data_IF_851817419277
#
_entry.id   IF_851817419277
#
_cell.length_a   1.000
_cell.length_b   1.000
_cell.length_c   1.000
_cell.angle_alpha   90.00
_cell.angle_beta   90.00
_cell.angle_gamma   90.00
#
_symmetry.space_group_name_H-M   'P 1'
#
loop_
_entity.id
_entity.type
_entity.pdbx_description
1 polymer ?
#
# COMPACT_ATOMS: atom_id res chain seq x y z
N UNK A 1 -17.86 23.92 7.70
CA UNK A 1 -18.13 23.18 6.96
C UNK A 1 -16.95 22.82 6.07
N UNK A 2 -16.27 22.26 6.01
CA UNK A 2 -15.31 22.42 4.70
C UNK A 2 -15.66 21.60 3.50
N UNK A 3 -16.36 22.30 2.40
CA UNK A 3 -16.84 21.36 1.36
C UNK A 3 -15.53 20.86 0.71
N UNK A 4 -16.14 19.27 0.55
CA UNK A 4 -15.07 18.41 -0.35
C UNK A 4 -14.57 18.68 -1.78
N UNK A 5 -13.55 18.45 -2.27
CA UNK A 5 -12.99 18.45 -3.71
C UNK A 5 -13.96 17.57 -4.42
N UNK A 6 -15.09 17.79 -5.35
CA UNK A 6 -15.37 16.61 -6.20
C UNK A 6 -14.39 15.67 -7.09
N UNK A 7 -15.06 14.75 -7.24
CA UNK A 7 -14.25 13.66 -8.01
C UNK A 7 -13.76 14.16 -9.33
N UNK A 8 -12.82 13.34 -9.84
CA UNK A 8 -11.60 12.90 -9.10
C UNK A 8 -10.75 13.37 -7.82
N UNK A 9 -11.01 14.31 -7.73
CA UNK A 9 -10.03 14.52 -6.47
C UNK A 9 -10.04 14.47 -4.82
N UNK A 10 -10.78 13.16 -4.37
CA UNK A 10 -10.95 12.49 -3.29
C UNK A 10 -10.46 11.01 -3.24
N UNK A 11 -9.16 10.62 -3.48
CA UNK A 11 -8.56 9.56 -3.73
C UNK A 11 -7.52 9.85 -2.54
N UNK A 12 -7.26 10.71 -2.12
CA UNK A 12 -5.82 11.01 -0.90
C UNK A 12 -7.16 12.08 0.40
N UNK A 13 -6.94 11.71 1.60
CA UNK A 13 -6.76 12.25 2.70
C UNK A 13 -5.90 13.40 2.90
N UNK A 14 -6.18 14.24 2.94
CA UNK A 14 -5.59 15.46 3.18
C UNK A 14 -5.37 16.42 4.77
N UNK A 15 -4.07 15.93 5.18
CA UNK A 15 -4.35 16.43 6.64
C UNK A 15 -3.95 17.91 6.83
N UNK A 16 -4.09 18.71 7.29
CA UNK A 16 -4.24 20.34 7.68
C UNK A 16 -2.97 19.89 9.02
N UNK A 17 -1.85 21.19 8.29
CA UNK A 17 -1.22 21.04 9.55
C UNK A 17 -2.21 21.51 11.09
N UNK A 18 -3.01 21.94 10.93
CA UNK A 18 -3.99 22.26 12.33
C UNK A 18 -4.52 20.82 12.97
N UNK A 19 -5.02 19.76 12.13
CA UNK A 19 -5.44 18.71 12.34
C UNK A 19 -4.20 17.85 12.79
N UNK A 20 -3.06 18.00 12.22
CA UNK A 20 -1.96 17.26 12.86
C UNK A 20 -1.41 17.61 14.38
N UNK A 21 -1.55 18.87 14.07
CA UNK A 21 -1.46 19.85 16.20
C UNK A 21 -2.57 19.12 16.61
N UNK A 22 -3.50 19.12 16.35
CA UNK A 22 -4.64 18.47 17.58
C UNK A 22 -4.39 17.36 17.55
N UNK A 23 -4.36 16.13 16.38
CA UNK A 23 -4.29 14.58 17.23
C UNK A 23 -3.07 14.53 18.09
N UNK A 24 -1.71 15.13 17.68
CA UNK A 24 -0.40 15.47 18.15
C UNK A 24 -0.80 15.71 20.10
N UNK A 25 -1.54 16.94 20.12
CA UNK A 25 -1.93 17.18 21.53
C UNK A 25 -3.06 16.46 21.85
N UNK A 26 -3.60 15.57 21.39
CA UNK A 26 -5.04 14.85 22.02
C UNK A 26 -4.15 13.34 22.42
N UNK A 27 -3.02 13.03 21.76
CA UNK A 27 -2.18 11.80 22.09
C UNK A 27 -1.22 11.96 22.95
N UNK A 28 -0.70 13.14 23.41
CA UNK A 28 0.13 13.29 24.25
C UNK A 28 -0.17 13.65 25.59
N UNK A 29 -1.96 13.06 25.74
CA UNK A 29 -1.87 13.63 27.03
C UNK A 29 -2.17 11.84 28.10
N UNK A 30 -1.80 11.05 27.12
CA UNK A 30 -1.65 9.70 27.34
C UNK A 30 -0.31 8.92 27.69
N UNK A 31 0.74 10.21 27.26
CA UNK A 31 2.20 9.56 27.44
C UNK A 31 2.53 9.79 28.56
N UNK A 32 2.16 10.59 29.61
CA UNK A 32 2.81 11.04 30.30
C UNK A 32 2.17 10.20 32.05
N UNK A 33 0.95 9.47 31.69
CA UNK A 33 1.01 8.23 32.34
C UNK A 33 1.59 7.32 32.95
N UNK A 34 2.70 7.39 33.77
CA UNK A 34 3.59 6.33 34.14
C UNK A 34 3.05 5.37 34.98
N UNK A 35 2.84 4.00 34.78
CA UNK A 35 2.26 2.94 35.60
C UNK A 35 1.14 2.28 34.64
N UNK A 36 0.28 3.31 33.85
CA UNK A 36 -1.16 2.54 33.15
C UNK A 36 -0.67 2.44 31.66
N UNK A 37 -0.52 0.89 31.28
CA UNK A 37 -0.53 0.58 30.32
C UNK A 37 -1.88 0.91 29.39
N UNK A 38 -1.88 1.73 28.31
CA UNK A 38 -3.08 2.20 27.32
C UNK A 38 -2.84 1.67 26.20
N UNK A 39 -3.63 0.64 25.97
CA UNK A 39 -3.70 0.44 24.51
C UNK A 39 -4.50 1.68 23.69
N UNK A 40 -3.93 2.65 23.00
CA UNK A 40 -4.21 3.20 21.86
C UNK A 40 -4.91 2.78 20.25
N UNK A 41 -6.11 3.26 19.95
CA UNK A 41 -6.57 2.85 19.09
C UNK A 41 -7.49 3.69 18.25
N UNK A 42 -6.70 4.35 16.96
CA UNK A 42 -7.00 5.33 16.27
C UNK A 42 -7.91 4.92 14.93
N UNK A 43 -8.59 5.71 14.44
CA UNK A 43 -9.74 5.24 13.19
C UNK A 43 -9.83 6.77 12.47
N UNK A 44 -9.71 6.17 10.82
CA UNK A 44 -9.73 7.34 9.94
C UNK A 44 -10.16 6.69 8.85
N UNK A 45 -10.67 7.73 7.47
CA UNK A 45 -11.18 7.15 6.47
C UNK A 45 -10.13 6.12 5.33
N UNK A 46 -8.71 7.12 5.30
CA UNK A 46 -8.02 6.87 4.45
C UNK A 46 -6.88 6.07 4.56
N UNK A 47 -6.02 4.73 4.62
CA UNK A 47 -5.23 4.46 4.53
C UNK A 47 -3.81 5.38 4.42
N UNK A 48 -2.84 5.26 5.35
CA UNK A 48 -1.70 6.03 5.06
C UNK A 48 -0.87 5.93 4.26
N UNK A 49 -1.59 4.82 2.96
CA UNK A 49 -0.55 5.49 1.75
C UNK A 49 -1.31 5.86 0.84
N UNK A 50 -2.55 6.75 0.90
CA UNK A 50 -3.33 7.36 0.39
C UNK A 50 -3.98 8.49 1.85
N UNK A 51 -2.74 8.91 2.30
CA UNK A 51 -2.54 9.85 2.97
C UNK A 51 -1.29 10.88 2.81
N UNK A 52 -1.73 12.43 1.90
CA UNK A 52 -0.64 13.20 1.82
C UNK A 52 0.09 13.69 3.07
N UNK A 53 1.34 14.11 2.53
CA UNK A 53 1.81 14.77 3.78
C UNK A 53 0.80 16.39 3.90
N UNK A 54 1.12 17.11 4.90
CA UNK A 54 0.38 18.05 5.74
C UNK A 54 1.20 19.21 5.04
N UNK A 55 1.12 20.48 5.07
CA UNK A 55 2.03 21.56 4.22
C UNK A 55 3.81 21.41 4.96
N UNK A 56 3.25 21.55 6.56
CA UNK A 56 4.49 21.41 6.87
C UNK A 56 5.00 19.64 7.00
N UNK A 57 5.11 19.12 5.73
CA UNK A 57 5.45 17.99 5.24
C UNK A 57 5.95 17.31 6.78
N UNK A 58 4.39 17.14 7.33
CA UNK A 58 4.43 16.15 8.92
C UNK A 58 3.06 14.70 8.32
N UNK A 59 3.75 13.99 8.37
CA UNK A 59 2.68 12.48 8.37
C UNK A 59 1.90 12.09 9.42
N UNK A 60 0.66 11.40 9.27
CA UNK A 60 -0.29 10.99 10.52
C UNK A 60 0.70 9.76 11.15
N UNK A 61 1.27 9.23 10.04
CA UNK A 61 2.79 7.91 10.30
C UNK A 61 3.38 8.64 11.40
N UNK A 62 3.86 9.50 11.47
CA UNK A 62 5.48 9.89 12.74
C UNK A 62 4.27 10.33 13.94
N UNK A 63 3.37 10.93 13.37
CA UNK A 63 2.38 11.46 15.01
C UNK A 63 1.68 10.23 15.62
N UNK A 64 1.50 8.58 14.78
CA UNK A 64 1.05 7.66 15.21
C UNK A 64 2.19 6.61 16.14
N UNK A 65 3.32 6.65 15.23
CA UNK A 65 4.75 6.61 15.84
C UNK A 65 5.26 7.01 17.21
N UNK A 66 5.35 8.57 17.33
CA UNK A 66 5.41 9.39 18.34
C UNK A 66 4.58 9.26 19.62
N UNK A 67 3.51 9.28 19.88
CA UNK A 67 2.69 8.49 20.74
C UNK A 67 1.86 6.85 20.85
N UNK A 68 3.08 6.17 20.27
CA UNK A 68 3.03 4.62 20.21
C UNK A 68 1.23 3.82 20.05
N UNK A 69 0.99 4.59 19.43
CA UNK A 69 -0.56 3.74 18.75
C UNK A 69 -0.54 2.50 18.37
N UNK A 70 -1.19 1.66 19.10
CA UNK A 70 -1.55 0.36 18.84
C UNK A 70 -1.75 -0.54 17.62
N UNK A 71 -2.76 0.35 17.50
CA UNK A 71 -3.48 0.28 15.62
C UNK A 71 -4.52 1.45 15.44
N UNK A 72 -4.27 1.42 14.10
CA UNK A 72 -4.85 2.20 13.10
C UNK A 72 -5.82 1.33 12.06
N UNK A 73 -7.12 1.47 12.44
CA UNK A 73 -8.23 1.01 11.66
C UNK A 73 -8.53 2.28 10.50
N UNK A 74 -8.42 1.33 9.46
CA UNK A 74 -8.61 2.53 8.07
C UNK A 74 -9.76 1.53 7.38
N UNK A 75 -10.08 2.50 6.09
CA UNK A 75 -10.78 1.99 5.17
C UNK A 75 -10.90 2.69 3.71
N UNK A 76 -11.59 2.95 2.70
CA UNK A 76 -11.38 3.93 1.37
C UNK A 76 -10.91 2.69 0.45
N UNK A 77 -10.28 1.87 0.66
CA UNK A 77 -10.02 0.94 -0.77
C UNK A 77 -11.13 -0.01 -0.82
N UNK A 78 -11.89 0.08 -0.08
CA UNK A 78 -13.06 -1.22 -0.11
C UNK A 78 -12.81 -2.90 -0.23
N UNK A 79 -12.77 -3.58 -1.66
CA UNK A 79 -12.50 -5.17 -1.65
C UNK A 79 -11.73 -4.50 -2.90
N UNK A 80 -11.66 -3.50 -3.85
CA UNK A 80 -10.78 -3.77 -5.41
C UNK A 80 -9.17 -4.16 -4.84
N UNK A 81 -8.92 -4.16 -4.35
CA UNK A 81 -7.00 -4.70 -4.01
C UNK A 81 -6.59 -5.29 -2.81
N UNK A 82 -7.49 -6.13 -2.24
CA UNK A 82 -7.43 -7.65 -1.66
C UNK A 82 -8.63 -7.31 -0.42
N UNK A 83 -8.72 -8.59 0.61
CA UNK A 83 -9.84 -8.00 1.51
C UNK A 83 -8.79 -7.83 2.81
N UNK A 84 -8.68 -7.37 3.83
CA UNK A 84 -8.27 -6.91 4.74
C UNK A 84 -7.04 -6.76 4.77
N UNK A 85 -6.50 -5.73 4.04
CA UNK A 85 -5.18 -5.31 3.82
C UNK A 85 -4.39 -5.10 5.09
N UNK A 86 -3.26 -5.38 5.40
CA UNK A 86 -2.27 -5.15 6.69
C UNK A 86 -1.24 -3.85 6.25
N UNK A 87 -0.88 -3.57 7.24
CA UNK A 87 0.73 -2.93 6.71
C UNK A 87 1.55 -2.76 8.69
N UNK A 88 2.71 -2.77 8.79
CA UNK A 88 3.47 -3.02 10.40
C UNK A 88 4.24 -1.60 9.92
N UNK A 89 3.93 -0.58 10.88
CA UNK A 89 4.77 0.73 10.98
C UNK A 89 5.87 0.11 12.01
N UNK A 90 7.43 0.25 11.83
CA UNK A 90 8.12 0.63 12.78
C UNK A 90 9.34 1.73 12.75
N UNK A 91 9.40 2.48 14.24
CA UNK A 91 10.08 3.34 14.14
C UNK A 91 11.78 3.14 13.78
N UNK A 92 12.62 3.05 12.50
CA UNK A 92 13.63 2.58 12.53
C UNK A 92 14.65 4.03 12.43
N UNK A 93 15.90 3.97 13.42
CA UNK A 93 16.29 4.79 13.65
C UNK A 93 17.61 4.89 12.39
N UNK A 94 17.25 4.09 11.33
CA UNK A 94 18.28 3.80 10.07
C UNK A 94 17.30 4.15 8.95
N UNK A 95 17.04 5.59 8.88
CA UNK A 95 16.27 6.25 7.78
C UNK A 95 16.92 5.77 6.49
N UNK A 96 17.29 5.10 6.01
CA UNK A 96 17.16 4.73 4.58
C UNK A 96 16.27 5.03 3.67
N UNK A 97 16.95 6.15 3.01
CA UNK A 97 15.85 6.84 2.12
C UNK A 97 14.41 6.30 1.69
N UNK A 98 15.00 4.78 1.09
CA UNK A 98 13.92 3.92 -0.05
C UNK A 98 13.14 3.34 1.07
N UNK A 99 12.48 3.91 1.83
CA UNK A 99 11.07 3.16 3.20
C UNK A 99 10.31 4.89 3.02
N UNK A 100 10.76 5.81 2.67
CA UNK A 100 9.89 6.67 2.62
C UNK A 100 9.23 6.48 1.51
N UNK A 101 9.60 6.15 0.65
CA UNK A 101 9.09 5.66 -1.11
C UNK A 101 8.23 4.33 -0.78
N UNK A 102 8.45 3.52 -0.68
CA UNK A 102 7.79 2.24 -0.18
C UNK A 102 8.48 1.41 0.52
N UNK A 103 7.47 -0.08 1.00
CA UNK A 103 8.24 -0.92 1.61
C UNK A 103 7.33 -2.05 1.09
N UNK A 104 8.75 -3.38 1.43
CA UNK A 104 8.08 -4.31 0.10
C UNK A 104 7.54 -5.28 0.90
N UNK A 105 7.66 -5.60 2.13
CA UNK A 105 7.25 -6.60 2.89
C UNK A 105 6.16 -5.94 4.07
N UNK A 106 5.07 -6.92 4.29
CA UNK A 106 3.84 -6.78 5.80
C UNK A 106 4.57 -5.63 7.10
N UNK A 107 5.89 -6.64 7.22
CA UNK A 107 6.86 -6.22 8.16
C UNK A 107 8.14 -5.19 7.41
N UNK A 108 7.93 -4.16 7.98
CA UNK A 108 9.47 -3.73 7.90
C UNK A 108 10.63 -4.60 8.54
N UNK A 109 11.81 -5.10 7.54
CA UNK A 109 13.00 -5.68 8.62
C UNK A 109 13.04 -4.92 9.38
N UNK A 110 13.46 -5.90 10.53
CA UNK A 110 14.03 -5.06 12.07
C UNK A 110 15.19 -4.91 11.79
N UNK A 111 15.68 -3.85 12.09
CA UNK A 111 17.31 -3.87 11.68
C UNK A 111 17.43 -4.26 13.46
N UNK A 112 18.64 -5.47 13.22
CA UNK A 112 19.14 -6.42 14.35
C UNK A 112 19.23 -5.71 15.88
N UNK A 113 18.41 -4.80 16.52
CA UNK A 113 18.93 -4.77 17.32
C UNK A 113 18.99 -5.26 18.87
N UNK A 114 20.03 -5.25 19.09
CA UNK A 114 20.39 -5.86 20.11
C UNK A 114 19.95 -6.09 21.58
N UNK A 115 19.99 -7.47 22.10
CA UNK A 115 19.13 -7.84 23.22
C UNK A 115 19.98 -6.71 24.83
N UNK A 116 19.27 -5.87 23.95
CA UNK A 116 19.62 -4.41 25.01
C UNK A 116 18.50 -4.56 26.16
N UNK A 117 18.32 -4.95 27.05
CA UNK A 117 17.50 -5.55 28.46
C UNK A 117 18.16 -4.30 29.28
N UNK A 118 18.85 -3.22 28.42
CA UNK A 118 18.75 -1.65 29.56
C UNK A 118 18.00 -1.44 29.81
N UNK A 119 17.63 -1.13 31.24
CA UNK A 119 16.76 -0.66 32.41
C UNK A 119 16.13 0.60 31.69
N UNK A 120 16.23 1.49 30.85
CA UNK A 120 15.78 2.60 30.38
C UNK A 120 15.85 2.68 28.69
N UNK A 121 15.81 1.93 27.83
CA UNK A 121 15.34 1.81 26.63
C UNK A 121 13.83 1.79 26.41
N UNK A 122 13.62 2.85 25.72
CA UNK A 122 11.94 2.50 25.19
C UNK A 122 11.59 1.51 24.09
N UNK A 123 10.52 0.67 24.27
CA UNK A 123 10.54 -0.44 23.40
C UNK A 123 10.60 0.32 21.85
N UNK A 124 10.72 0.01 21.03
CA UNK A 124 10.87 0.39 19.15
C UNK A 124 9.18 0.90 19.06
N UNK A 125 8.94 1.85 18.66
CA UNK A 125 7.22 2.55 18.31
C UNK A 125 6.91 1.86 17.20
N UNK A 126 6.07 0.93 17.34
CA UNK A 126 5.19 0.18 16.43
C UNK A 126 3.83 0.44 16.40
N UNK A 127 3.50 0.30 15.03
CA UNK A 127 1.71 -0.08 14.88
C UNK A 127 1.81 -0.84 13.93
N UNK A 128 0.02 -0.93 14.17
CA UNK A 128 -0.52 -1.91 12.98
C UNK A 128 -1.57 -0.91 12.51
N UNK A 129 -1.38 -0.54 11.01
CA UNK A 129 -2.65 -0.36 10.20
C UNK A 129 -3.00 -1.67 9.48
N UNK A 130 -4.72 -1.83 9.70
CA UNK A 130 -5.38 -2.33 9.06
C UNK A 130 -6.36 -1.49 8.32
N UNK A 131 -6.63 -1.83 7.21
CA UNK A 131 -7.88 -1.32 5.79
C UNK A 131 -8.76 -2.55 6.35
N UNK A 132 -10.04 -1.55 6.40
CA UNK A 132 -11.17 -2.79 6.29
C UNK A 132 -12.09 -2.79 5.06
N UNK A 133 -12.63 -4.07 4.50
CA UNK A 133 -12.92 -4.51 3.20
C UNK A 133 -14.67 -3.66 3.61
N UNK A 134 -15.15 -4.24 2.54
CA UNK A 134 -16.89 -2.91 2.51
C UNK A 134 -17.52 -3.78 3.24
N UNK A 135 -18.41 -3.52 4.01
CA UNK A 135 -19.78 -4.12 4.18
C UNK A 135 -20.81 -4.59 3.31
N UNK A 136 -20.75 -3.31 2.10
CA UNK A 136 -22.33 -2.94 1.68
C UNK A 136 -21.51 -4.30 0.56
N UNK A 137 -20.85 -4.49 -0.25
CA UNK A 137 -20.19 -5.38 -1.21
C UNK A 137 -19.62 -7.05 -1.26
N UNK A 138 -18.34 -6.33 -0.22
CA UNK A 138 -17.49 -8.08 0.45
C UNK A 138 -18.28 -8.43 1.69
N UNK A 139 -18.85 -8.31 2.08
CA UNK A 139 -19.85 -8.47 3.60
C UNK A 139 -18.87 -8.79 4.54
N UNK A 140 -17.48 -8.15 4.63
CA UNK A 140 -16.37 -8.27 5.38
C UNK A 140 -16.79 -7.71 6.71
N UNK A 141 -16.53 -8.09 7.99
CA UNK A 141 -16.36 -7.65 9.30
C UNK A 141 -15.13 -8.00 9.85
N UNK A 142 -14.53 -7.10 11.06
CA UNK A 142 -13.54 -7.48 11.42
C UNK A 142 -14.33 -6.97 13.17
N UNK A 143 -13.73 -8.12 13.84
CA UNK A 143 -13.87 -7.79 15.25
C UNK A 143 -12.38 -7.85 16.27
N UNK A 144 -12.47 -7.20 16.65
CA UNK A 144 -10.87 -6.44 17.36
C UNK A 144 -11.18 -6.76 19.12
N UNK A 145 -10.59 -7.57 19.32
CA UNK A 145 -10.30 -7.97 20.99
C UNK A 145 -9.08 -7.07 22.17
N UNK A 146 -9.27 -6.27 22.68
CA UNK A 146 -7.95 -5.50 23.43
C UNK A 146 -8.40 -6.56 24.68
N UNK A 147 -7.46 -7.30 25.36
CA UNK A 147 -7.16 -8.20 26.39
C UNK A 147 -6.14 -7.97 27.36
N UNK A 148 -5.74 -7.51 27.98
CA UNK A 148 -4.79 -6.89 29.07
C UNK A 148 -3.50 -6.02 28.30
N UNK A 149 -4.37 -5.31 27.53
CA UNK A 149 -2.88 -4.68 26.53
C UNK A 149 -2.31 -4.94 25.42
N UNK A 150 -3.21 -6.80 24.89
CA UNK A 150 -2.54 -7.45 24.24
C UNK A 150 -4.12 -6.88 22.87
N UNK A 151 -3.63 -6.48 21.28
CA UNK A 151 -4.79 -6.37 20.57
C UNK A 151 -5.11 -7.73 20.17
N UNK A 152 -5.63 -8.19 19.68
CA UNK A 152 -6.21 -9.55 18.76
C UNK A 152 -7.28 -9.13 17.68
N UNK A 153 -7.14 -10.40 16.77
CA UNK A 153 -8.43 -9.40 15.45
C UNK A 153 -9.11 -10.84 14.95
N UNK A 154 -9.87 -10.77 14.39
CA UNK A 154 -10.44 -12.31 13.35
C UNK A 154 -11.51 -11.14 12.35
N UNK A 155 -10.69 -11.88 11.41
CA UNK A 155 -11.67 -11.26 10.46
C UNK A 155 -12.39 -12.26 9.48
N UNK A 156 -14.35 -12.05 9.42
CA UNK A 156 -15.27 -12.37 8.77
C UNK A 156 -15.33 -11.90 7.53
N UNK A 157 -15.74 -12.87 6.51
CA UNK A 157 -16.58 -12.68 5.55
C UNK A 157 -17.63 -13.51 5.50
N UNK A 158 -18.94 -12.99 5.25
CA UNK A 158 -19.87 -13.55 5.29
C UNK A 158 -20.73 -13.87 3.50
N UNK A 159 -19.40 -13.53 2.66
CA UNK A 159 -20.30 -14.24 1.41
C UNK A 159 -20.13 -15.52 1.37
N UNK A 160 -19.69 -16.23 2.16
CA UNK A 160 -20.17 -17.66 2.09
C UNK A 160 -21.20 -18.27 3.32
N UNK A 161 -21.73 -17.41 3.70
CA UNK A 161 -23.09 -17.66 4.58
C UNK A 161 -23.18 -17.07 5.89
N UNK A 162 -24.21 -16.81 6.52
CA UNK A 162 -24.09 -16.20 8.21
C UNK A 162 -23.37 -17.60 9.10
N UNK A 163 -22.31 -17.07 9.62
CA UNK A 163 -21.57 -18.49 11.19
C UNK A 163 -22.58 -18.25 12.10
N UNK A 164 -23.10 -19.16 12.51
CA UNK A 164 -23.47 -19.27 13.91
C UNK A 164 -23.03 -19.15 14.90
N UNK A 165 -21.85 -19.98 14.86
CA UNK A 165 -20.64 -19.67 15.80
C UNK A 165 -19.50 -19.13 15.18
N UNK A 166 -18.99 -17.92 15.72
CA UNK A 166 -17.65 -17.16 15.82
C UNK A 166 -16.81 -17.30 16.75
N UNK A 167 -15.35 -17.44 16.91
CA UNK A 167 -14.25 -17.85 17.34
C UNK A 167 -13.32 -16.97 17.55
N UNK A 168 -12.98 -16.30 18.29
CA UNK A 168 -12.13 -14.97 18.11
C UNK A 168 -10.94 -15.78 19.80
N UNK A 169 -9.99 -16.07 19.24
CA UNK A 169 -9.30 -16.52 20.25
C UNK A 169 -7.79 -15.04 20.56
N UNK A 170 -8.09 -14.80 22.09
CA UNK A 170 -7.65 -13.31 22.69
C UNK A 170 -5.76 -13.47 22.90
N UNK A 171 -5.56 -15.21 22.95
CA UNK A 171 -4.17 -15.54 24.05
C UNK A 171 -3.65 -16.85 23.68
N UNK A 172 -2.74 -17.19 23.31
CA UNK A 172 -1.61 -16.77 22.45
C UNK A 172 -2.20 -15.92 21.13
N UNK A 173 -1.32 -14.78 21.12
CA UNK A 173 -1.43 -13.90 19.60
C UNK A 173 -0.83 -14.78 18.48
N UNK A 174 -1.75 -14.13 17.29
CA UNK A 174 -0.76 -14.68 16.06
C UNK A 174 0.08 -14.04 15.77
N UNK A 175 1.24 -14.69 16.00
CA UNK A 175 2.90 -14.49 15.59
C UNK A 175 3.11 -13.50 14.35
N UNK A 176 2.31 -13.52 13.27
CA UNK A 176 1.83 -13.33 12.09
C UNK A 176 1.91 -11.70 12.09
N UNK A 177 0.51 -11.58 13.29
CA UNK A 177 0.45 -10.21 12.91
C UNK A 177 -0.56 -9.33 14.74
N UNK A 178 1.22 -9.32 15.23
CA UNK A 178 1.02 -9.23 16.74
C UNK A 178 1.93 -7.76 16.99
N UNK A 179 2.11 -7.64 17.94
CA UNK A 179 2.58 -6.40 17.99
C UNK A 179 3.90 -6.63 18.37
N UNK A 180 5.43 -6.81 17.97
CA UNK A 180 6.36 -7.55 18.50
C UNK A 180 7.02 -6.83 19.72
N UNK A 181 7.51 -5.56 19.96
CA UNK A 181 8.24 -4.72 20.72
C UNK A 181 7.58 -4.86 22.15
N UNK A 182 6.77 -4.99 22.36
CA UNK A 182 6.16 -4.79 23.65
C UNK A 182 6.08 -6.26 24.36
N UNK A 183 5.83 -7.34 23.39
CA UNK A 183 5.31 -8.88 24.06
C UNK A 183 7.01 -9.79 24.12
N UNK A 184 8.18 -8.96 22.86
CA UNK A 184 9.79 -9.45 23.09
C UNK A 184 10.29 -8.92 24.45
N UNK A 185 9.92 -7.68 24.85
CA UNK A 185 11.01 -6.77 26.02
C UNK A 185 10.22 -7.14 27.54
N UNK A 186 8.92 -7.60 26.95
CA UNK A 186 7.88 -8.29 28.44
C UNK A 186 8.70 -9.32 28.58
N UNK A 187 8.82 -10.32 27.76
CA UNK A 187 9.12 -11.88 27.95
C UNK A 187 10.65 -11.94 28.11
N UNK A 188 11.64 -11.07 27.29
CA UNK A 188 13.09 -11.34 27.27
C UNK A 188 13.62 -10.56 28.18
N UNK A 189 13.09 -9.40 28.84
CA UNK A 189 13.67 -8.77 30.00
C UNK A 189 13.17 -9.02 31.21
N UNK A 190 12.11 -10.52 31.01
CA UNK A 190 11.42 -10.20 32.64
C UNK A 190 11.03 -9.80 33.48
N UNK A 191 10.28 -8.52 32.50
CA UNK A 191 9.69 -7.66 33.47
C UNK A 191 8.19 -7.92 34.14
N UNK A 192 7.75 -8.32 35.00
CA UNK A 192 6.90 -9.58 35.29
C UNK A 192 5.76 -9.72 34.41
N UNK A 193 6.29 -11.18 34.11
CA UNK A 193 5.19 -12.33 33.88
C UNK A 193 4.18 -11.73 33.81
N UNK A 194 3.05 -11.63 32.93
CA UNK A 194 1.53 -11.27 33.24
C UNK A 194 1.11 -12.74 32.77
N UNK A 195 -0.02 -12.51 33.87
CA UNK A 195 -0.81 -13.54 34.14
C UNK A 195 -1.87 -14.12 32.73
N UNK A 196 -1.87 -13.53 32.12
CA UNK A 196 -2.02 -13.29 30.27
C UNK A 196 -1.41 -14.72 29.65
N UNK A 197 -0.34 -15.13 29.95
CA UNK A 197 1.10 -15.83 29.46
C UNK A 197 0.14 -17.57 29.75
N UNK A 198 0.02 -17.60 31.51
CA UNK A 198 -0.57 -18.53 32.47
C UNK A 198 -1.86 -19.77 31.41
N UNK A 199 -2.26 -18.63 30.61
CA UNK A 199 -4.17 -18.97 29.99
C UNK A 199 -3.95 -18.76 28.65
N UNK A 200 -4.70 -19.90 27.73
CA UNK A 200 -5.22 -19.50 26.80
C UNK A 200 -6.23 -19.01 26.83
N UNK A 201 -6.85 -18.04 25.86
CA UNK A 201 -7.74 -17.16 26.09
C UNK A 201 -8.27 -16.89 24.85
N UNK A 202 -10.44 -17.37 24.65
CA UNK A 202 -10.51 -17.01 23.54
C UNK A 202 -11.92 -16.19 23.93
N UNK A 203 -12.81 -15.45 23.17
CA UNK A 203 -14.14 -15.17 22.66
C UNK A 203 -14.83 -15.75 22.10
N UNK A 204 -16.09 -16.31 22.68
CA UNK A 204 -16.87 -17.28 21.59
C UNK A 204 -17.98 -16.14 21.51
N UNK A 205 -19.01 -16.06 20.44
CA UNK A 205 -19.93 -15.52 20.06
C UNK A 205 -20.88 -16.69 19.38
N UNK A 206 -21.85 -17.17 19.89
CA UNK A 206 -22.84 -18.27 19.38
C UNK A 206 -23.98 -17.94 19.41
N UNK A 207 -24.86 -17.82 18.61
CA UNK A 207 -26.39 -18.05 18.78
C UNK A 207 -27.41 -19.67 19.33
N UNK A 208 -26.68 -19.93 20.05
CA UNK A 208 -26.69 -21.21 20.74
C UNK A 208 -26.07 -21.42 21.52
N UNK A 209 -26.34 -21.87 23.20
CA UNK A 209 -25.65 -22.04 24.25
C UNK A 209 -25.00 -23.14 24.16
N UNK A 210 -23.36 -22.78 24.09
CA UNK A 210 -22.01 -23.67 24.15
C UNK A 210 -21.94 -24.56 25.10
N UNK A 211 -21.81 -25.87 24.65
CA UNK A 211 -21.23 -27.09 25.64
C UNK A 211 -19.90 -27.40 26.31
N UNK A 212 -19.08 -27.23 25.21
CA UNK A 212 -17.55 -27.14 25.28
C UNK A 212 -16.73 -26.59 24.30
N UNK A 213 -15.84 -26.22 24.92
CA UNK A 213 -14.93 -25.74 24.41
C UNK A 213 -13.52 -25.89 24.26
N UNK A 214 -12.57 -26.73 23.64
CA UNK A 214 -11.37 -27.12 23.34
C UNK A 214 -10.52 -26.63 22.72
N UNK A 215 -9.05 -26.25 23.28
CA UNK A 215 -7.83 -25.66 22.51
C UNK A 215 -7.38 -27.14 22.17
N UNK A 216 -6.56 -26.79 20.79
CA UNK A 216 -5.89 -27.77 20.65
C UNK A 216 -4.48 -26.90 20.00
N UNK A 217 -3.61 -27.61 20.14
CA UNK A 217 -2.08 -26.90 19.79
C UNK A 217 -1.29 -28.22 18.47
N UNK A 218 -1.08 -27.49 17.50
CA UNK A 218 -0.27 -28.42 16.42
C UNK A 218 1.05 -28.09 16.99
N UNK A 219 2.28 -29.04 16.29
CA UNK A 219 3.40 -28.71 15.56
C UNK A 219 3.74 -29.33 14.49
N UNK A 220 4.28 -28.50 13.61
CA UNK A 220 4.41 -28.31 12.04
C UNK A 220 5.97 -29.42 11.67
N UNK A 221 6.67 -29.19 12.64
CA UNK A 221 8.38 -29.71 12.32
C UNK A 221 8.41 -31.12 11.76
N UNK A 222 7.08 -32.19 12.14
CA UNK A 222 7.49 -33.30 11.13
C UNK A 222 6.89 -32.81 9.74
N UNK A 223 6.52 -31.99 9.43
CA UNK A 223 5.75 -31.58 7.60
C UNK A 223 4.50 -31.83 7.78
N UNK A 224 3.44 -32.55 8.28
CA UNK A 224 2.27 -32.48 8.82
C UNK A 224 2.01 -32.00 10.25
N UNK A 225 0.49 -31.00 10.50
CA UNK A 225 0.78 -30.48 11.86
C UNK A 225 0.52 -31.74 12.45
N UNK A 226 0.80 -32.12 13.67
CA UNK A 226 0.55 -33.32 14.75
C UNK A 226 0.40 -33.04 15.83
N UNK A 227 -0.83 -32.82 16.58
CA UNK A 227 -1.18 -32.51 17.71
C UNK A 227 -0.67 -32.94 18.73
N UNK A 228 -0.14 -31.87 19.54
CA UNK A 228 0.93 -32.47 20.62
C UNK A 228 -0.33 -32.09 22.19
N UNK A 229 -1.47 -31.34 21.84
CA UNK A 229 -1.91 -30.71 23.82
C UNK A 229 -3.35 -30.61 23.24
N UNK A 230 -3.99 -30.88 23.87
CA UNK A 230 -5.64 -30.84 23.62
C UNK A 230 -6.43 -30.37 25.31
N UNK A 231 -6.92 -29.25 25.54
CA UNK A 231 -7.05 -28.93 26.99
C UNK A 231 -8.43 -28.65 26.58
N UNK A 232 -9.66 -28.58 27.78
CA UNK A 232 -10.63 -28.40 27.92
C UNK A 232 -10.64 -26.79 27.99
N UNK A 233 -11.70 -26.09 27.63
CA UNK A 233 -11.78 -24.56 28.41
C UNK A 233 -12.84 -24.01 29.26
N UNK A 234 -12.58 -23.75 30.24
CA UNK A 234 -13.95 -23.17 31.43
C UNK A 234 -14.36 -21.50 30.78
N UNK A 235 -15.46 -21.63 30.97
CA UNK A 235 -16.20 -20.50 30.29
C UNK A 235 -15.85 -19.43 32.11
N UNK A 236 -15.71 -18.09 31.52
CA UNK A 236 -15.56 -17.38 32.80
C UNK A 236 -16.66 -16.33 33.08
N UNK A 237 -17.16 -17.00 34.61
CA UNK A 237 -18.51 -16.43 34.99
C UNK A 237 -18.47 -14.64 35.18
N UNK A 238 -18.84 -13.89 34.77
CA UNK A 238 -18.79 -12.34 35.51
C UNK A 238 -20.39 -12.47 35.04
N UNK A 239 -21.35 -11.84 36.07
CA UNK A 239 -22.63 -11.19 35.76
C UNK A 239 -23.23 -10.04 35.26
N UNK A 240 -22.07 -9.86 34.14
CA UNK A 240 -22.13 -8.45 33.57
C UNK A 240 -21.84 -8.27 31.98
N UNK A 241 -21.48 -9.57 31.24
CA UNK A 241 -21.41 -9.63 30.12
C UNK A 241 -21.87 -10.52 29.17
N UNK A 242 -22.40 -9.57 27.88
CA UNK A 242 -22.65 -10.65 27.16
C UNK A 242 -22.14 -11.21 25.54
N UNK A 243 -20.85 -11.56 26.33
CA UNK A 243 -20.08 -12.32 25.87
C UNK A 243 -18.93 -13.37 26.85
N UNK A 244 -19.27 -14.45 26.06
CA UNK A 244 -18.91 -15.78 26.93
C UNK A 244 -17.15 -15.45 26.15
N UNK A 245 -15.96 -15.27 27.53
CA UNK A 245 -14.62 -15.91 27.48
C UNK A 245 -14.72 -16.55 28.02
N UNK A 246 -13.86 -17.70 27.15
CA UNK A 246 -12.99 -19.28 27.57
C UNK A 246 -11.68 -18.97 28.28
N UNK A 247 -10.99 -19.90 29.07
CA UNK A 247 -9.48 -19.62 29.29
C UNK A 247 -9.81 -21.43 29.82
N UNK A 248 -7.94 -21.79 29.22
CA UNK A 248 -7.26 -22.83 29.94
C UNK A 248 -5.93 -22.51 30.02
N UNK A 249 -5.49 -23.35 31.33
CA UNK A 249 -4.44 -23.18 31.70
C UNK A 249 -3.73 -23.95 30.97
N UNK A 250 -1.97 -23.87 30.64
CA UNK A 250 -1.44 -23.78 30.18
C UNK A 250 0.24 -23.92 30.41
N UNK A 251 1.21 -24.99 29.86
CA UNK A 251 2.36 -24.78 30.68
C UNK A 251 3.16 -24.05 28.81
N UNK A 252 3.04 -22.02 29.12
CA UNK A 252 3.38 -21.63 27.93
C UNK A 252 5.03 -21.90 27.74
N UNK A 253 6.06 -22.31 28.62
CA UNK A 253 7.13 -22.56 28.63
C UNK A 253 7.83 -23.91 27.52
N UNK A 254 7.06 -24.68 27.45
CA UNK A 254 7.23 -25.82 26.85
C UNK A 254 6.61 -25.78 25.36
N UNK A 255 6.76 -24.19 24.80
CA UNK A 255 6.21 -23.86 24.05
C UNK A 255 7.36 -22.58 23.11
N UNK A 256 8.19 -22.70 23.96
CA UNK A 256 9.52 -21.69 23.42
C UNK A 256 10.07 -22.36 22.17
N UNK A 257 10.22 -21.64 21.58
CA UNK A 257 10.92 -22.04 20.45
C UNK A 257 11.70 -20.49 19.07
N UNK A 258 12.97 -21.06 18.74
CA UNK A 258 13.32 -19.85 17.82
C UNK A 258 12.52 -19.24 16.78
N UNK A 259 11.88 -20.29 16.10
CA UNK A 259 10.81 -20.70 15.08
C UNK A 259 9.31 -20.14 15.54
N UNK A 260 8.84 -18.82 15.04
CA UNK A 260 7.84 -18.33 15.05
C UNK A 260 6.67 -18.78 14.40
N UNK A 261 6.87 -19.64 13.58
CA UNK A 261 5.77 -20.87 13.17
C UNK A 261 5.65 -22.38 13.18
N UNK A 262 6.62 -22.85 14.22
CA UNK A 262 6.65 -23.80 14.75
C UNK A 262 4.99 -24.44 15.40
N UNK A 263 4.70 -23.95 16.29
CA UNK A 263 3.40 -24.00 17.10
C UNK A 263 1.96 -23.36 16.74
N UNK A 264 1.12 -23.96 16.36
CA UNK A 264 -0.46 -23.50 15.82
C UNK A 264 -1.42 -23.81 16.95
N UNK A 265 -2.51 -23.09 17.21
CA UNK A 265 -3.63 -22.91 18.03
C UNK A 265 -4.75 -23.14 16.63
N UNK A 266 -5.50 -24.44 17.52
CA UNK A 266 -6.97 -24.08 16.93
C UNK A 266 -7.60 -24.81 17.81
N UNK A 267 -8.77 -23.68 18.31
CA UNK A 267 -10.01 -24.12 19.03
C UNK A 267 -11.10 -24.62 18.63
N UNK A 268 -11.71 -25.50 18.98
CA UNK A 268 -13.06 -26.16 18.66
C UNK A 268 -14.03 -25.56 19.46
N UNK A 269 -15.10 -25.26 19.37
CA UNK A 269 -16.52 -25.13 20.14
C UNK A 269 -17.59 -26.09 19.62
N UNK A 270 -18.17 -26.47 20.65
CA UNK A 270 -19.47 -27.53 20.53
C UNK A 270 -20.28 -27.06 21.13
N UNK A 271 -21.55 -26.72 20.33
CA UNK A 271 -22.88 -26.12 20.93
C UNK A 271 -24.05 -27.18 21.27
N UNK A 272 -25.17 -26.67 21.97
CA UNK A 272 -25.91 -27.42 22.49
C UNK A 272 -26.58 -28.50 21.60
N UNK A 273 -26.71 -28.45 19.76
CA UNK A 273 -26.98 -29.12 19.21
C UNK A 273 -26.10 -29.95 18.48
N UNK A 274 -24.80 -30.03 18.98
CA UNK A 274 -23.79 -31.09 18.64
C UNK A 274 -22.88 -30.45 17.86
N UNK A 275 -23.31 -29.23 17.16
CA UNK A 275 -22.48 -28.67 16.16
C UNK A 275 -21.26 -28.30 16.20
N UNK A 276 -20.00 -28.51 15.51
CA UNK A 276 -18.80 -28.50 16.53
C UNK A 276 -18.08 -26.88 15.06
N UNK A 277 -18.10 -26.26 15.49
CA UNK A 277 -17.33 -25.04 14.80
C UNK A 277 -15.49 -25.04 15.44
N UNK A 278 -14.79 -24.94 14.49
CA UNK A 278 -12.90 -24.94 14.46
C UNK A 278 -13.16 -22.85 13.97
N UNK A 279 -11.99 -22.87 15.01
CA UNK A 279 -11.41 -21.07 14.49
C UNK A 279 -10.45 -21.99 13.48
N UNK A 280 -9.64 -20.88 13.00
CA UNK A 280 -9.30 -20.92 12.05
C UNK A 280 -7.41 -20.79 13.06
N UNK A 281 -6.85 -22.15 12.32
CA UNK A 281 -5.48 -22.42 12.76
C UNK A 281 -4.62 -21.37 12.45
N UNK A 282 -4.45 -21.02 13.51
CA UNK A 282 -3.15 -20.16 13.65
C UNK A 282 -1.44 -19.99 14.20
N UNK A 283 -0.71 -19.54 13.60
CA UNK A 283 1.30 -19.61 14.53
C UNK A 283 0.91 -18.86 15.64
N UNK A 284 1.52 -19.25 16.75
CA UNK A 284 2.02 -18.52 18.04
C UNK A 284 3.54 -18.18 18.19
N UNK A 285 4.19 -17.42 19.06
CA UNK A 285 5.08 -17.22 19.50
C UNK A 285 5.35 -16.59 20.66
N UNK A 286 5.34 -17.52 21.93
CA UNK A 286 5.24 -17.35 23.49
C UNK A 286 6.70 -16.49 23.65
N UNK A 287 8.10 -16.26 23.14
CA UNK A 287 8.96 -15.59 22.82
C UNK A 287 8.62 -13.77 21.69
N UNK A 288 7.68 -13.80 21.26
CA UNK A 288 7.09 -12.30 20.72
C UNK A 288 7.79 -12.56 19.42
N UNK A 289 8.53 -13.29 18.69
CA UNK A 289 9.02 -13.76 17.32
C UNK A 289 7.49 -13.61 16.08
N UNK A 290 8.05 -12.59 15.53
CA UNK A 290 7.12 -12.64 14.32
C UNK A 290 7.66 -13.32 12.84
N UNK A 291 6.35 -14.18 12.93
CA UNK A 291 6.56 -15.08 11.37
C UNK A 291 6.57 -14.12 10.11
N UNK A 292 7.18 -14.13 8.95
CA UNK A 292 7.56 -13.27 8.43
C UNK A 292 6.38 -13.42 7.02
N UNK A 293 5.41 -12.39 6.46
CA UNK A 293 4.40 -12.66 5.37
C UNK A 293 5.13 -11.96 4.56
N UNK A 294 4.61 -11.87 3.18
CA UNK A 294 4.78 -11.02 2.13
C UNK A 294 3.35 -10.80 1.61
N UNK A 295 3.44 -9.61 1.14
CA UNK A 295 2.63 -8.96 0.15
C UNK A 295 2.07 -9.51 -1.16
N UNK A 296 0.98 -9.44 -1.34
CA UNK A 296 0.82 -9.93 -3.14
C UNK A 296 0.92 -8.78 -3.98
N UNK A 297 1.07 -8.36 -5.17
CA UNK A 297 1.81 -7.40 -6.04
C UNK A 297 0.71 -6.08 -5.62
N UNK A 298 -0.79 -6.66 -5.56
CA UNK A 298 -2.17 -5.53 -5.36
C UNK A 298 -1.77 -4.99 -4.12
N UNK A 299 -1.49 -5.79 -3.18
CA UNK A 299 -1.53 -5.43 -1.95
C UNK A 299 -0.32 -4.66 -1.49
N UNK A 300 0.58 -5.25 -2.04
CA UNK A 300 2.34 -3.95 -2.43
C UNK A 300 1.89 -2.65 -3.07
N UNK A 301 1.24 -2.56 -3.79
CA UNK A 301 1.14 -1.44 -4.88
C UNK A 301 0.29 -0.45 -3.54
N UNK A 302 -0.77 -0.87 -2.87
CA UNK A 302 -1.72 -0.11 -2.38
C UNK A 302 -1.44 0.06 -0.64
N UNK A 303 -0.75 -0.90 -0.19
CA UNK A 303 -0.46 -0.63 1.11
C UNK A 303 1.01 -0.13 1.24
N UNK A 304 2.03 -0.85 0.18
CA UNK A 304 3.73 -0.82 0.54
C UNK A 304 4.06 0.73 0.05
N UNK A 305 3.42 1.33 -0.86
CA UNK A 305 3.62 2.67 -1.98
C UNK A 305 3.29 3.67 -1.27
N UNK A 306 4.13 4.86 -0.85
CA UNK A 306 3.71 6.13 -0.68
C UNK A 306 3.74 6.77 -1.78
N UNK A 307 2.48 6.91 -2.39
CA UNK A 307 2.17 7.74 -3.61
C UNK A 307 2.50 9.14 -3.70
N UNK A 308 1.92 9.63 -2.57
CA UNK A 308 2.36 11.13 -2.47
C UNK A 308 3.91 11.20 -2.58
N UNK A 309 4.98 10.92 -2.02
CA UNK A 309 6.48 10.81 -2.18
C UNK A 309 6.72 10.23 -3.58
N UNK A 310 5.89 9.36 -4.31
CA UNK A 310 6.55 8.84 -5.72
C UNK A 310 5.58 9.58 -6.50
N UNK A 311 4.66 10.86 -6.63
CA UNK A 311 4.19 11.51 -7.82
C UNK A 311 5.22 11.94 -8.50
N UNK A 312 5.91 12.86 -7.65
CA UNK A 312 6.98 13.79 -8.37
C UNK A 312 7.95 12.87 -9.21
N UNK A 313 8.43 11.91 -8.19
CA UNK A 313 9.58 11.16 -8.97
C UNK A 313 9.23 10.45 -10.66
N UNK A 314 7.68 9.53 -10.14
CA UNK A 314 7.56 9.14 -11.28
C UNK A 314 7.43 10.28 -12.75
N UNK A 315 6.71 11.26 -12.47
CA UNK A 315 5.87 12.78 -12.98
C UNK A 315 7.55 12.86 -13.77
N UNK A 316 8.44 13.46 -13.34
CA UNK A 316 9.89 13.52 -14.05
C UNK A 316 10.56 12.29 -14.64
N UNK A 317 10.26 10.88 -14.29
CA UNK A 317 10.94 9.87 -15.12
C UNK A 317 10.38 10.01 -16.28
N UNK A 318 8.61 10.13 -16.21
CA UNK A 318 7.74 10.03 -17.57
C UNK A 318 8.42 11.34 -18.53
N UNK A 319 8.73 12.31 -17.80
CA UNK A 319 8.57 13.46 -18.42
C UNK A 319 10.30 13.33 -18.97
N UNK A 320 11.46 12.89 -18.57
CA UNK A 320 12.30 12.78 -18.88
C UNK A 320 12.62 11.86 -20.22
N UNK A 321 11.87 10.86 -19.57
CA UNK A 321 11.62 9.61 -21.09
C UNK A 321 11.36 10.09 -22.10
N UNK A 322 9.73 11.05 -22.38
CA UNK A 322 9.35 11.56 -23.17
C UNK A 322 10.41 12.62 -24.11
N UNK A 323 11.23 13.25 -23.41
CA UNK A 323 12.42 14.30 -23.88
C UNK A 323 13.62 13.35 -24.57
N UNK A 324 13.82 12.01 -23.94
CA UNK A 324 15.14 11.36 -24.45
C UNK A 324 14.38 10.63 -25.56
N UNK A 325 12.95 10.07 -25.54
CA UNK A 325 12.38 9.98 -26.84
C UNK A 325 12.57 10.47 -28.26
N UNK A 326 12.20 11.91 -28.12
CA UNK A 326 12.29 13.22 -29.06
C UNK A 326 13.74 13.74 -29.37
N UNK A 327 14.58 13.83 -28.60
CA UNK A 327 16.23 14.56 -28.39
C UNK A 327 16.89 13.83 -28.87
N UNK A 328 17.43 12.39 -28.39
CA UNK A 328 18.65 11.57 -28.46
C UNK A 328 18.10 11.11 -30.45
N UNK A 329 17.00 10.89 -30.63
CA UNK A 329 17.04 10.06 -32.13
C UNK A 329 17.37 11.59 -32.76
N UNK A 330 17.10 13.00 -32.38
CA UNK A 330 17.28 14.06 -33.36
C UNK A 330 18.74 14.40 -32.65
N UNK A 331 18.96 14.15 -31.77
CA UNK A 331 20.52 14.58 -31.79
C UNK A 331 21.60 13.38 -32.76
N UNK A 332 21.31 12.36 -32.80
CA UNK A 332 21.80 11.04 -33.18
C UNK A 332 21.67 11.63 -34.89
N UNK A 333 20.72 12.12 -35.57
CA UNK A 333 19.99 12.58 -36.87
C UNK A 333 21.31 13.56 -36.95
N UNK A 334 21.61 14.41 -36.26
CA UNK A 334 22.08 16.07 -36.70
C UNK A 334 23.86 15.36 -36.62
N UNK A 335 24.51 14.36 -35.69
CA UNK A 335 25.57 14.66 -35.07
C UNK A 335 26.13 13.24 -35.95
N UNK A 336 25.72 12.28 -36.12
CA UNK A 336 26.17 11.20 -36.62
C UNK A 336 26.45 11.25 -38.11
N UNK A 337 27.02 10.49 -38.90
CA UNK A 337 27.65 10.11 -39.93
C UNK A 337 26.83 8.91 -40.32
N UNK A 338 25.82 7.71 -39.09
CA UNK A 338 25.37 6.76 -39.51
C UNK A 338 23.68 7.73 -39.45
N UNK A 339 23.00 7.12 -40.58
CA UNK A 339 22.02 7.79 -40.73
C UNK A 339 20.87 6.36 -40.65
N UNK A 340 19.84 6.14 -39.77
CA UNK A 340 19.62 4.57 -39.55
C UNK A 340 18.13 5.23 -40.81
N UNK A 341 18.54 4.52 -41.91
CA UNK A 341 17.53 4.62 -43.05
C UNK A 341 16.67 2.82 -42.95
N UNK A 342 15.67 2.61 -43.61
CA UNK A 342 15.11 1.94 -44.26
C UNK A 342 16.00 0.63 -44.87
N UNK A 343 17.09 1.25 -45.48
CA UNK A 343 18.15 0.53 -46.33
C UNK A 343 19.19 -0.18 -45.39
N UNK A 344 19.30 0.81 -44.13
CA UNK A 344 20.07 0.52 -43.30
C UNK A 344 19.77 -0.72 -42.15
N UNK A 345 18.10 -0.70 -41.90
CA UNK A 345 17.69 -2.25 -40.91
C UNK A 345 17.49 -3.11 -42.04
N UNK A 346 17.16 -3.09 -43.82
CA UNK A 346 17.57 -4.16 -44.42
C UNK A 346 18.68 -4.85 -44.84
N UNK A 347 20.39 -4.03 -44.54
CA UNK A 347 21.39 -4.88 -44.28
C UNK A 347 21.30 -5.29 -42.83
N UNK A 348 20.96 -4.74 -41.71
CA UNK A 348 21.46 -5.24 -40.12
C UNK A 348 20.28 -5.54 -39.37
N UNK A 349 19.75 -6.57 -39.76
CA UNK A 349 18.63 -6.97 -39.07
C UNK A 349 18.41 -6.92 -37.65
N UNK A 350 17.93 -6.02 -36.64
CA UNK A 350 18.08 -5.87 -35.37
C UNK A 350 16.72 -4.75 -34.73
N UNK A 351 16.33 -5.01 -33.68
CA UNK A 351 15.44 -4.81 -33.14
C UNK A 351 15.86 -3.04 -32.14
N UNK A 352 16.85 -2.81 -31.89
CA UNK A 352 17.50 -1.76 -31.79
C UNK A 352 17.60 -0.81 -33.43
N UNK A 353 17.91 -1.59 -34.36
CA UNK A 353 17.88 -0.68 -35.52
C UNK A 353 16.13 -0.63 -35.96
N UNK A 354 15.68 -1.36 -36.15
CA UNK A 354 14.49 -0.88 -35.77
C UNK A 354 13.78 0.28 -35.15
N UNK A 355 13.86 0.38 -33.72
CA UNK A 355 13.27 1.22 -33.11
C UNK A 355 14.33 2.57 -33.48
N UNK A 356 15.56 2.34 -33.74
CA UNK A 356 16.46 3.80 -33.89
C UNK A 356 15.78 4.28 -35.31
N UNK A 357 15.44 3.54 -36.39
CA UNK A 357 14.94 3.85 -37.75
C UNK A 357 13.77 4.50 -37.20
N UNK A 358 12.63 4.28 -36.36
CA UNK A 358 11.28 4.49 -36.57
C UNK A 358 11.27 5.79 -35.87
N UNK A 359 11.99 6.52 -34.92
CA UNK A 359 12.21 7.15 -34.13
C UNK A 359 13.33 8.56 -35.27
N UNK A 360 14.30 8.25 -35.76
CA UNK A 360 14.29 9.15 -36.34
C UNK A 360 13.70 9.09 -38.00
N UNK A 361 13.38 8.61 -38.59
CA UNK A 361 12.23 9.19 -39.60
C UNK A 361 11.17 10.00 -38.87
N UNK A 362 10.36 9.82 -37.33
CA UNK A 362 9.83 10.42 -36.61
C UNK A 362 10.42 12.47 -37.22
N UNK A 363 11.55 12.34 -36.03
CA UNK A 363 13.05 13.42 -35.90
C UNK A 363 12.67 14.07 -37.61
N UNK A 364 11.98 13.24 -38.71
CA UNK A 364 12.61 14.23 -39.96
C UNK A 364 10.97 14.97 -40.51
N UNK A 365 9.98 14.57 -39.69
CA UNK A 365 8.76 15.19 -39.94
C UNK A 365 8.68 16.32 -38.97
N UNK A 366 9.14 17.65 -39.39
CA UNK A 366 9.61 18.47 -38.46
C UNK A 366 8.32 18.99 -37.98
N UNK A 367 7.19 19.20 -38.35
CA UNK A 367 6.22 20.00 -37.92
C UNK A 367 5.37 18.74 -36.85
N UNK A 368 5.30 17.14 -36.98
CA UNK A 368 4.96 16.60 -35.90
C UNK A 368 5.96 16.78 -34.43
N UNK A 369 7.00 16.73 -35.17
CA UNK A 369 8.37 16.94 -34.15
C UNK A 369 8.13 17.92 -33.11
N UNK A 370 8.08 19.00 -33.41
CA UNK A 370 7.60 20.39 -33.05
C UNK A 370 6.22 20.22 -32.32
N UNK A 371 5.72 19.78 -33.03
CA UNK A 371 4.13 19.56 -32.35
C UNK A 371 4.41 18.74 -31.14
N UNK A 372 4.75 17.59 -30.77
CA UNK A 372 5.26 17.04 -29.46
C UNK A 372 5.74 17.46 -28.49
N UNK A 373 6.94 18.21 -29.43
CA UNK A 373 7.55 19.05 -28.39
C UNK A 373 6.89 20.12 -27.33
N UNK A 374 6.24 20.85 -28.24
CA UNK A 374 5.07 22.28 -27.89
C UNK A 374 4.44 21.39 -26.86
N UNK A 375 3.78 20.61 -27.33
CA UNK A 375 2.55 20.04 -26.32
C UNK A 375 2.89 19.40 -25.26
N UNK A 376 4.19 19.05 -25.35
CA UNK A 376 5.42 18.77 -23.84
C UNK A 376 5.06 20.05 -22.85
N UNK A 377 5.37 20.79 -23.45
CA UNK A 377 6.04 22.24 -22.99
C UNK A 377 4.59 23.13 -22.69
N UNK A 378 3.30 22.58 -22.88
CA UNK A 378 2.12 22.84 -22.91
C UNK A 378 1.75 21.78 -21.51
N UNK A 379 1.69 20.82 -21.26
CA UNK A 379 1.68 19.98 -20.45
C UNK A 379 2.72 20.55 -19.27
N UNK A 380 3.71 20.77 -19.17
CA UNK A 380 4.50 20.91 -18.46
C UNK A 380 3.86 22.81 -17.51
N UNK A 381 3.57 23.48 -18.24
CA UNK A 381 3.71 25.00 -18.27
C UNK A 381 2.07 25.70 -17.94
N UNK A 382 1.12 24.97 -18.91
CA UNK A 382 -0.30 25.46 -18.78
C UNK A 382 -1.34 24.59 -17.76
N UNK A 383 -2.51 25.19 -17.65
CA UNK A 383 -3.70 24.29 -16.92
C UNK A 383 -4.04 23.16 -18.14
N UNK A 384 -4.18 22.42 -17.80
CA UNK A 384 -5.05 21.15 -18.08
C UNK A 384 -6.32 20.91 -18.34
N UNK A 385 -7.20 21.27 -17.25
CA UNK A 385 -8.30 21.57 -16.84
C UNK A 385 -8.99 22.63 -16.11
N UNK A 386 -10.16 23.13 -16.80
CA UNK A 386 -10.80 24.14 -15.83
C UNK A 386 -12.10 23.81 -15.80
N UNK A 387 -12.79 24.08 -14.30
CA UNK A 387 -13.92 23.53 -13.94
C UNK A 387 -14.19 23.90 -12.64
N UNK A 388 -15.43 24.04 -11.90
CA UNK A 388 -15.97 24.05 -10.93
C UNK A 388 -15.41 22.58 -9.90
N UNK A 389 -14.57 23.06 -8.75
CA UNK A 389 -13.84 21.53 -8.21
C UNK A 389 -14.64 21.78 -6.72
N UNK A 390 -15.36 23.00 -6.53
CA UNK A 390 -16.40 22.66 -5.29
C UNK A 390 -17.93 22.15 -5.43
N UNK A 391 -17.79 21.41 -4.64
CA UNK A 391 -19.51 21.18 -4.63
C UNK A 391 -20.52 22.20 -4.60
N UNK A 392 -19.96 23.47 -3.79
CA UNK A 392 -21.10 24.68 -3.36
C UNK A 392 -20.42 25.52 -3.88
N UNK A 393 -19.16 25.86 -4.35
CA UNK A 393 -18.75 27.12 -4.96
C UNK A 393 -18.81 27.52 -6.53
N UNK A 394 -19.30 28.73 -6.44
CA UNK A 394 -18.94 29.28 -7.80
C UNK A 394 -18.16 29.35 -8.91
N UNK A 395 -16.57 29.50 -7.86
CA UNK A 395 -15.50 29.59 -8.21
C UNK A 395 -14.83 28.58 -9.30
N UNK A 396 -14.27 28.91 -10.52
CA UNK A 396 -13.46 27.92 -11.48
C UNK A 396 -11.68 27.92 -10.70
N UNK A 397 -11.87 26.85 -10.95
CA UNK A 397 -10.12 26.30 -10.44
C UNK A 397 -9.84 25.86 -12.08
N UNK A 398 -8.41 25.47 -11.83
CA UNK A 398 -7.37 25.61 -13.32
C UNK A 398 -6.25 24.19 -12.53
N UNK A 399 -6.83 23.03 -12.89
CA UNK A 399 -5.88 21.81 -12.72
C UNK A 399 -4.62 22.42 -13.70
N UNK A 400 -3.61 22.01 -12.42
CA UNK A 400 -2.00 21.87 -13.04
C UNK A 400 -1.25 20.88 -12.69
N UNK A 401 -0.07 20.58 -13.07
CA UNK A 401 0.62 19.45 -12.66
C UNK A 401 1.04 19.10 -11.29
N UNK A 402 0.54 20.29 -10.70
CA UNK A 402 0.87 20.83 -8.95
C UNK A 402 -0.13 20.36 -8.40
N UNK A 403 -1.30 20.76 -8.96
CA UNK A 403 -2.74 20.61 -8.12
C UNK A 403 -3.60 21.61 -8.97
N UNK A 404 -4.54 21.34 -8.36
CA UNK A 404 -5.46 22.46 -8.17
C UNK A 404 -5.52 24.11 -8.03
N UNK A 405 -5.41 24.88 -9.02
CA UNK A 405 -5.02 26.11 -8.11
C UNK A 405 -6.71 26.92 -8.16
N UNK A 406 -7.04 27.28 -6.82
CA UNK A 406 -8.64 27.90 -6.98
C UNK A 406 -8.08 29.04 -6.31
N UNK A 407 -8.96 30.38 -6.50
CA UNK A 407 -8.70 31.70 -5.92
C UNK A 407 -10.03 31.65 -4.59
N UNK A 408 -8.63 31.73 -4.11
CA UNK A 408 -9.95 31.71 -2.79
C UNK A 408 -9.67 33.72 -2.15
N UNK A 409 -11.09 33.96 -2.41
CA UNK A 409 -11.47 35.31 -2.09
C UNK A 409 -10.77 36.32 -1.12
N UNK A 410 -9.63 35.52 0.28
CA UNK A 410 -9.82 36.19 1.52
C UNK A 410 -8.18 36.16 2.01
N UNK A 411 -7.01 35.34 1.13
CA UNK A 411 -6.06 35.32 1.84
C UNK A 411 -4.65 36.04 0.67
N UNK A 412 -4.90 37.39 0.89
CA UNK A 412 -3.48 37.84 0.18
C UNK A 412 -1.82 36.84 0.17
N UNK A 413 -1.32 36.06 -0.58
CA UNK A 413 -0.30 35.79 -0.53
C UNK A 413 -0.13 34.07 -0.15
N UNK A 414 -0.54 33.32 -0.90
CA UNK A 414 -0.20 32.23 -1.09
C UNK A 414 -0.68 30.98 -2.35
N UNK A 415 -0.35 30.92 -3.55
CA UNK A 415 -1.41 30.10 -4.18
C UNK A 415 -1.13 28.60 -3.54
N UNK A 416 -2.30 28.60 -2.73
CA UNK A 416 -2.56 26.86 -2.46
C UNK A 416 -2.91 26.08 -3.44
N UNK A 417 -2.36 25.54 -3.98
CA UNK A 417 -2.13 23.99 -4.67
C UNK A 417 -3.26 23.17 -4.04
N UNK A 418 -4.28 22.49 -4.01
CA UNK A 418 -5.42 21.44 -3.17
C UNK A 418 -5.20 20.40 -4.58
N UNK A 419 -5.87 19.36 -3.76
CA UNK A 419 -5.72 18.42 -4.19
C UNK A 419 -4.19 17.56 -4.98
N UNK A 420 -3.36 17.96 -4.43
CA UNK A 420 -1.88 17.16 -4.68
C UNK A 420 -1.35 15.91 -3.58
N UNK A 421 -1.55 15.05 -3.79
CA UNK A 421 -1.21 13.74 -5.26
C UNK A 421 -2.66 13.90 -6.01
N UNK A 422 -3.50 13.83 -5.91
CA UNK A 422 -4.80 13.14 -6.38
C UNK A 422 -4.95 13.46 -7.98
N UNK A 423 -4.44 14.60 -8.45
CA UNK A 423 -4.51 14.78 -9.79
C UNK A 423 -3.63 13.59 -10.48
N UNK A 424 -2.45 12.81 -9.86
CA UNK A 424 -1.95 11.64 -10.35
C UNK A 424 -2.66 10.60 -11.14
N UNK A 425 -4.09 10.16 -10.50
CA UNK A 425 -4.56 9.80 -11.92
C UNK A 425 -5.09 10.27 -12.92
N UNK A 426 -5.12 11.78 -13.36
CA UNK A 426 -5.48 11.92 -14.83
C UNK A 426 -3.80 12.30 -15.27
N UNK A 427 -3.07 12.62 -14.29
CA UNK A 427 -1.55 13.34 -15.03
C UNK A 427 -0.72 12.16 -15.88
N UNK A 428 -0.50 10.98 -14.69
CA UNK A 428 0.69 10.23 -14.98
C UNK A 428 -0.14 9.06 -16.21
N UNK A 429 -1.26 8.62 -16.25
CA UNK A 429 -1.98 8.21 -17.44
C UNK A 429 -2.43 8.80 -18.51
N UNK A 430 -1.85 10.16 -18.58
CA UNK A 430 -1.99 10.41 -19.82
C UNK A 430 -0.63 10.69 -20.39
N UNK A 431 0.63 11.02 -19.53
CA UNK A 431 2.01 10.53 -20.10
C UNK A 431 1.60 9.20 -20.76
N UNK A 432 1.47 8.38 -19.78
CA UNK A 432 1.96 7.07 -19.83
C UNK A 432 1.02 6.18 -21.16
N UNK A 433 -0.42 6.27 -21.11
CA UNK A 433 -1.30 5.90 -21.93
C UNK A 433 -1.30 6.51 -23.24
N UNK A 434 -1.39 7.95 -23.35
CA UNK A 434 -1.65 8.65 -24.34
C UNK A 434 -0.55 9.91 -24.92
N UNK A 435 0.22 10.16 -24.60
CA UNK A 435 1.46 11.07 -24.82
C UNK A 435 2.80 9.96 -25.59
N UNK A 436 3.14 8.93 -24.97
CA UNK A 436 3.98 8.07 -25.29
C UNK A 436 3.40 7.23 -25.98
N UNK A 437 2.39 6.60 -26.61
CA UNK A 437 1.37 5.72 -27.28
C UNK A 437 1.43 6.64 -28.69
N UNK A 438 1.18 8.03 -28.36
CA UNK A 438 0.68 8.77 -29.68
C UNK A 438 2.00 9.14 -30.26
N UNK A 439 3.68 9.24 -29.55
CA UNK A 439 4.49 9.37 -30.60
C UNK A 439 5.10 8.25 -31.06
N UNK A 440 5.29 7.25 -30.20
CA UNK A 440 5.21 5.60 -31.38
C UNK A 440 4.32 5.31 -32.66
N UNK A 441 2.97 6.18 -32.20
CA UNK A 441 2.21 5.63 -33.75
C UNK A 441 2.95 6.65 -34.89
N UNK A 442 2.83 7.79 -34.54
CA UNK A 442 3.45 8.84 -35.51
C UNK A 442 4.51 8.43 -35.76
N UNK A 443 5.26 7.71 -35.09
CA UNK A 443 6.75 7.49 -35.37
C UNK A 443 6.64 6.40 -36.57
N UNK A 444 5.81 5.22 -36.40
CA UNK A 444 5.59 4.03 -37.37
C UNK A 444 4.79 4.92 -38.16
N UNK A 445 3.98 5.95 -38.62
CA UNK A 445 3.33 6.42 -39.50
C UNK A 445 4.54 7.37 -40.52
N UNK A 446 5.47 7.88 -40.18
CA UNK A 446 6.19 8.15 -40.18
C UNK A 446 7.30 7.49 -41.34
N UNK A 447 7.65 5.97 -40.59
CA UNK A 447 8.59 4.87 -41.13
C UNK A 447 7.96 4.50 -42.87
N UNK A 448 6.97 4.51 -42.22
CA UNK A 448 5.81 3.95 -43.14
C UNK A 448 5.87 4.91 -44.64
N UNK A 449 5.54 5.78 -44.32
CA UNK A 449 5.67 6.83 -45.23
C UNK A 449 6.94 7.08 -45.85
N UNK A 450 8.12 6.76 -45.29
CA UNK A 450 9.26 6.33 -45.86
C UNK A 450 9.70 5.43 -46.58
N UNK A 451 9.35 4.29 -46.39
CA UNK A 451 9.17 3.26 -46.84
C UNK A 451 7.95 3.36 -47.99
N UNK A 452 7.83 4.04 -48.06
CA UNK A 452 6.31 3.90 -49.91
C UNK A 452 6.92 5.25 -50.35
N UNK A 453 8.00 6.05 -50.03
CA UNK A 453 8.94 6.60 -50.62
C UNK A 453 10.29 6.13 -51.21
N UNK A 454 10.88 5.19 -50.35
CA UNK A 454 11.83 4.35 -51.65
C UNK A 454 11.17 3.48 -52.18
N UNK A 455 10.20 2.39 -52.20
CA UNK A 455 9.66 2.01 -53.40
C UNK A 455 9.46 2.71 -54.34
N UNK A 456 8.90 3.72 -54.32
CA UNK A 456 8.18 4.08 -55.23
C UNK A 456 9.57 5.18 -56.05
N UNK A 457 10.47 5.51 -55.49
CA UNK A 457 11.77 6.05 -56.10
C UNK A 457 12.50 4.84 -56.94
N UNK A 458 12.92 3.81 -56.37
CA UNK A 458 13.24 2.46 -56.95
C UNK A 458 12.55 2.10 -57.88
N UNK A 459 10.97 2.00 -58.08
CA UNK A 459 10.07 1.85 -59.24
C UNK A 459 10.61 2.82 -60.57
N UNK A 460 10.53 4.11 -60.32
CA UNK A 460 10.81 5.09 -60.91
C UNK A 460 11.96 4.91 -61.25
N UNK A 461 13.16 4.47 -60.90
CA UNK A 461 14.52 4.46 -61.55
C UNK A 461 14.22 3.33 -62.22
N UNK A 462 13.74 2.10 -62.41
CA UNK A 462 13.49 1.05 -62.71
C UNK A 462 13.11 1.28 -64.40
N UNK A 463 11.90 2.04 -63.95
CA UNK A 463 11.14 2.23 -65.48
C UNK A 463 12.00 3.40 -66.11
N UNK A 464 12.91 4.13 -65.41
CA UNK A 464 14.06 5.26 -66.47
C UNK A 464 15.30 4.23 -67.16
N UNK A 465 15.39 3.08 -66.49
CA UNK A 465 16.50 2.47 -66.85
C UNK A 465 16.03 1.70 -68.00
N UNK A 466 14.71 1.48 -67.61
CA UNK A 466 14.38 0.26 -68.73
C UNK A 466 14.08 1.61 -70.38
N UNK A 467 13.29 1.97 -69.88
CA UNK A 467 13.44 3.21 -71.13
C UNK A 467 15.06 3.46 -71.34
N UNK A 468 15.47 3.96 -71.30
CA UNK A 468 17.07 4.18 -71.60
C UNK A 468 17.47 2.45 -72.15
N UNK A 469 17.45 1.92 -71.82
CA UNK A 469 17.46 0.19 -72.73
C UNK A 469 16.40 0.47 -73.83
N UNK A 470 15.82 0.71 -73.79
CA UNK A 470 14.59 -0.01 -75.34
C UNK A 470 14.52 1.24 -76.19
N UNK A 471 15.81 2.46 -75.92
CA UNK A 471 16.15 3.49 -77.27
C UNK A 471 14.69 3.79 -77.36
N UNK A 472 14.18 4.50 -76.86
CA UNK A 472 13.13 5.70 -77.27
C UNK A 472 12.97 6.66 -75.91
#
# INVERSE_FOLDING_TARGET
MATGLRGPTNLFGHPTDQLMTQIDSQLSQWDSQKGKSITKISFGHFPLSFSAFSESQKSLRDVFLKHSVSAYLCGHLHTRFGKNLKRHHQSNDNFLSSHKFFQLNIHQEPSENTKNCLFRAPPPKEFWEWEMGDWRKSRAMRIVAVDRGHVSYLDIDFKSGTKKTIVLPTFPLDSRFMLTSSLHQMYGCQHMVPFSFETIRCLVFSVSPITSVVSRIYDTRPGSPLMIMETTMTKFVRDISRGDIYAAAWNYKAFEDPSPERFWLQIEVIDVMGRSTLSELRPFSVNGLSAKISWTWKEFFVMGCQWDALYYPIFWFAVYLILSILLIPKFVLVFSKKQYSYKTFISEKGLINCIAWVLQDLCRVHVAWFGFLGYLIYLLSCPWLIGQVFTDGGNRGYMTRMGWLVKTFNSREKHNYIGSPDIMVVVLPHFFFVVIPSILIAGALAAERSIYKGAFSITFRQERRQRFQSGK
#
